data_IF_622594197819
#
_entry.id   IF_622594197819
#
_cell.length_a   1.000
_cell.length_b   1.000
_cell.length_c   1.000
_cell.angle_alpha   90.00
_cell.angle_beta   90.00
_cell.angle_gamma   90.00
#
_symmetry.space_group_name_H-M   'P 1'
#
loop_
_entity.id
_entity.type
_entity.pdbx_description
1 polymer ?
#
# COMPACT_ATOMS: atom_id res chain seq x y z
N UNK A 1 -3.28 -5.87 -1.21
CA UNK A 1 -2.78 -7.41 -1.94
C UNK A 1 -2.77 -8.24 -1.23
N UNK A 2 -2.98 -8.19 0.22
CA UNK A 2 -3.87 -9.45 1.01
C UNK A 2 -4.88 -9.65 0.94
N UNK A 3 -5.81 -11.16 0.29
CA UNK A 3 -7.10 -11.28 0.46
C UNK A 3 -8.08 -10.99 1.71
N UNK A 4 -7.29 -11.19 3.07
CA UNK A 4 -7.28 -11.21 3.88
C UNK A 4 -7.12 -10.25 4.89
N UNK A 5 -7.17 -9.72 6.56
CA UNK A 5 -5.91 -9.01 7.16
C UNK A 5 -5.16 -10.26 7.73
N UNK A 6 -3.81 -9.94 7.76
CA UNK A 6 -2.44 -10.51 8.43
C UNK A 6 -3.00 -11.17 9.68
N UNK A 7 -2.47 -12.20 9.91
CA UNK A 7 -2.61 -12.78 11.42
C UNK A 7 -0.47 -12.17 11.85
N UNK A 8 -0.17 -12.28 11.15
CA UNK A 8 1.06 -12.27 11.66
C UNK A 8 1.78 -10.80 10.92
N UNK A 9 2.56 -9.81 11.90
CA UNK A 9 3.21 -8.50 11.64
C UNK A 9 4.03 -8.62 12.43
N UNK A 10 5.52 -8.73 11.21
CA UNK A 10 6.79 -8.65 12.32
C UNK A 10 7.50 -7.43 11.49
N UNK A 11 7.87 -6.18 12.85
CA UNK A 11 8.01 -4.97 12.48
C UNK A 11 9.48 -4.31 12.74
N UNK A 12 9.81 -3.77 12.41
CA UNK A 12 11.27 -2.72 13.22
C UNK A 12 10.90 -1.59 12.63
N UNK A 13 11.45 -0.53 13.08
CA UNK A 13 11.72 1.00 13.47
C UNK A 13 12.91 1.74 13.85
N UNK A 14 13.22 2.73 12.75
CA UNK A 14 14.58 3.09 13.34
C UNK A 14 13.62 4.93 13.69
N UNK A 15 14.08 5.50 14.70
CA UNK A 15 13.72 6.97 14.95
C UNK A 15 14.32 8.11 14.84
N UNK A 16 13.83 9.32 14.24
CA UNK A 16 14.27 10.53 14.45
C UNK A 16 14.74 11.01 16.33
N UNK A 17 15.26 11.67 16.43
CA UNK A 17 15.64 12.77 17.46
C UNK A 17 14.30 13.25 17.42
N UNK A 18 13.36 13.22 16.83
CA UNK A 18 12.24 13.84 17.13
C UNK A 18 11.30 12.83 17.38
N UNK A 19 10.79 11.96 17.57
CA UNK A 19 10.14 10.24 17.37
C UNK A 19 9.83 9.79 17.18
N UNK A 20 9.55 10.48 15.70
CA UNK A 20 9.10 10.13 14.29
C UNK A 20 9.87 9.01 13.83
N UNK A 21 9.37 8.33 13.40
CA UNK A 21 9.13 7.09 11.96
C UNK A 21 10.61 7.66 11.15
N UNK A 22 11.69 7.44 11.40
CA UNK A 22 12.72 7.42 10.25
C UNK A 22 12.81 6.27 9.10
N UNK A 23 12.72 5.11 9.11
CA UNK A 23 12.84 4.24 8.53
C UNK A 23 12.12 2.85 9.27
N UNK A 24 11.31 2.53 8.43
CA UNK A 24 11.02 0.83 8.95
C UNK A 24 10.95 -0.24 7.76
N UNK A 25 11.01 -1.47 8.54
CA UNK A 25 10.94 -2.74 7.93
C UNK A 25 9.62 -3.67 8.25
N UNK A 26 8.84 -3.98 7.64
CA UNK A 26 7.27 -4.82 7.47
C UNK A 26 6.78 -5.78 6.71
N UNK A 27 7.34 -6.72 7.78
CA UNK A 27 6.33 -8.37 7.03
C UNK A 27 5.89 -8.53 7.60
N UNK A 28 4.60 -9.03 6.85
CA UNK A 28 3.03 -9.42 6.49
C UNK A 28 2.66 -10.96 5.93
N UNK A 29 2.25 -11.37 7.09
CA UNK A 29 1.54 -12.69 6.23
C UNK A 29 -0.12 -13.18 6.86
N UNK A 30 -1.09 -13.69 6.22
CA UNK A 30 -2.28 -14.28 6.22
C UNK A 30 -2.35 -15.28 6.40
N UNK A 31 -3.42 -16.16 6.77
CA UNK A 31 -3.49 -17.77 7.21
C UNK A 31 -3.68 -18.32 5.72
N UNK A 32 -4.08 -17.98 4.75
CA UNK A 32 -3.74 -18.47 3.48
C UNK A 32 -2.12 -18.70 2.91
N UNK A 33 -1.34 -18.06 3.47
CA UNK A 33 0.32 -18.02 3.10
C UNK A 33 0.96 -16.74 2.27
N UNK A 34 -0.26 -15.83 2.47
CA UNK A 34 0.15 -14.50 1.33
C UNK A 34 1.28 -13.43 1.91
N UNK A 35 1.93 -13.37 1.49
CA UNK A 35 2.77 -12.07 2.39
C UNK A 35 3.43 -11.13 1.50
N UNK A 36 3.82 -10.23 2.40
CA UNK A 36 3.62 -9.03 2.10
C UNK A 36 5.35 -8.23 2.56
N UNK A 37 5.95 -7.62 2.18
CA UNK A 37 7.06 -7.12 2.63
C UNK A 37 7.58 -5.63 2.15
N UNK A 38 7.87 -4.78 3.36
CA UNK A 38 8.14 -3.46 3.25
C UNK A 38 8.56 -2.87 3.68
N UNK A 39 9.52 -1.96 3.31
CA UNK A 39 10.65 -0.79 3.54
C UNK A 39 9.99 -0.08 3.09
N UNK A 40 9.98 1.08 4.14
CA UNK A 40 9.86 2.62 4.03
C UNK A 40 11.28 3.53 4.92
N UNK A 41 11.73 4.74 4.42
CA UNK A 41 12.68 5.48 5.25
C UNK A 41 12.49 7.00 3.84
N UNK A 42 12.37 7.63 5.21
CA UNK A 42 12.61 9.30 4.95
C UNK A 42 13.90 9.40 5.04
N UNK A 43 15.00 9.04 5.20
CA UNK A 43 16.58 8.86 5.10
C UNK A 43 16.83 8.94 3.37
N UNK A 44 16.19 7.88 3.28
CA UNK A 44 16.87 7.84 1.61
C UNK A 44 16.20 7.63 0.31
N UNK A 45 16.43 8.30 -0.95
CA UNK A 45 15.38 7.96 -1.41
C UNK A 45 15.63 6.93 -2.23
N UNK A 46 14.44 6.22 -2.32
CA UNK A 46 13.96 5.04 -3.15
C UNK A 46 13.08 4.82 -4.22
N UNK A 47 13.60 3.89 -5.42
CA UNK A 47 12.14 3.32 -6.38
C UNK A 47 11.45 3.49 -5.64
N UNK A 48 10.24 4.17 -6.13
CA UNK A 48 8.40 4.34 -5.87
C UNK A 48 7.84 2.81 -6.21
N UNK A 49 7.96 1.70 -5.91
CA UNK A 49 7.52 0.43 -6.71
C UNK A 49 6.95 -0.44 -5.52
N UNK A 50 6.01 -1.08 -6.12
CA UNK A 50 4.98 -1.92 -5.68
C UNK A 50 4.70 -3.18 -6.74
N UNK A 51 5.19 -4.49 -6.07
CA UNK A 51 5.00 -5.62 -7.22
C UNK A 51 4.16 -6.96 -6.45
N UNK A 52 3.46 -7.29 -7.34
CA UNK A 52 2.13 -8.44 -6.69
C UNK A 52 2.91 -9.50 -7.78
N UNK A 53 3.08 -10.51 -7.15
CA UNK A 53 3.60 -11.60 -7.42
C UNK A 53 2.63 -12.71 -7.18
N UNK A 54 2.35 -13.77 -8.40
CA UNK A 54 1.15 -14.88 -8.37
C UNK A 54 1.95 -16.13 -9.20
N UNK A 55 1.71 -16.99 -9.30
CA UNK A 55 2.26 -18.58 -10.17
C UNK A 55 2.15 -18.05 -11.22
N UNK A 56 1.50 -17.29 -12.31
CA UNK A 56 1.08 -17.10 -13.71
C UNK A 56 2.15 -15.79 -13.89
N UNK A 57 2.48 -14.78 -13.49
CA UNK A 57 3.42 -14.04 -13.19
C UNK A 57 3.15 -12.91 -12.59
N UNK A 58 4.01 -11.51 -12.55
CA UNK A 58 3.50 -10.64 -11.58
C UNK A 58 2.94 -8.87 -12.42
N UNK A 59 2.63 -8.50 -11.16
CA UNK A 59 2.12 -7.33 -11.38
C UNK A 59 3.25 -5.69 -10.75
N UNK A 60 3.53 -4.93 -11.54
CA UNK A 60 4.55 -3.66 -10.99
C UNK A 60 3.48 -2.52 -11.16
N UNK A 61 3.62 -1.65 -10.38
CA UNK A 61 3.02 -0.29 -10.30
C UNK A 61 4.07 0.54 -9.82
N UNK A 62 4.30 1.27 -10.42
CA UNK A 62 5.20 2.96 -10.70
C UNK A 62 4.77 4.05 -10.11
N UNK A 63 5.29 4.74 -9.20
CA UNK A 63 5.49 6.15 -8.71
C UNK A 63 4.11 6.48 -7.87
N UNK A 64 3.70 4.88 -7.35
CA UNK A 64 2.65 5.43 -6.37
C UNK A 64 2.83 6.44 -5.29
N UNK A 65 2.06 6.85 -4.58
CA UNK A 65 0.68 6.48 -4.52
C UNK A 65 -0.16 7.35 -5.91
N UNK A 66 0.19 8.12 -6.99
CA UNK A 66 -0.36 8.61 -7.43
C UNK A 66 0.02 7.87 -8.87
N UNK A 67 -0.07 6.62 -9.14
CA UNK A 67 0.46 5.69 -10.16
C UNK A 67 -0.73 6.22 -11.49
N UNK A 68 -0.25 6.33 -12.60
CA UNK A 68 -0.83 6.37 -14.04
C UNK A 68 -0.64 4.84 -14.53
N UNK A 69 0.85 4.29 -14.45
CA UNK A 69 1.08 2.92 -15.04
C UNK A 69 1.32 2.05 -14.24
N UNK A 70 1.09 0.99 -14.53
CA UNK A 70 1.17 -0.80 -14.03
C UNK A 70 1.75 -1.52 -15.17
N UNK A 71 2.44 -2.56 -15.11
CA UNK A 71 2.93 -3.69 -16.35
C UNK A 71 2.60 -5.14 -15.83
N UNK A 72 1.81 -5.34 -16.51
CA UNK A 72 1.65 -7.27 -16.21
C UNK A 72 2.65 -8.09 -17.23
N UNK A 73 3.37 -8.87 -16.52
CA UNK A 73 4.08 -9.84 -16.82
C UNK A 73 3.70 -11.32 -16.78
N UNK A 74 3.51 -12.10 -17.92
CA UNK A 74 3.46 -13.18 -18.19
C UNK A 74 4.84 -14.37 -17.65
N UNK A 75 4.95 -14.82 -16.69
CA UNK A 75 6.62 -15.76 -16.51
C UNK A 75 6.84 -16.76 -17.14
N UNK A 76 5.31 -17.86 -17.88
CA UNK A 76 5.45 -18.31 -18.75
C UNK A 76 6.07 -18.46 -20.24
N UNK A 77 5.27 -16.86 -20.80
CA UNK A 77 5.17 -16.41 -22.17
C UNK A 77 6.50 -15.75 -22.18
N UNK A 78 6.36 -14.73 -21.39
CA UNK A 78 7.51 -13.51 -21.39
C UNK A 78 6.90 -12.16 -21.77
N UNK A 79 4.91 -12.64 -22.22
CA UNK A 79 4.86 -11.33 -22.37
C UNK A 79 4.64 -10.02 -21.56
N UNK A 80 4.33 -8.92 -21.83
CA UNK A 80 4.25 -7.80 -20.98
C UNK A 80 2.82 -6.99 -21.15
N UNK A 81 2.48 -6.74 -20.76
CA UNK A 81 1.09 -6.17 -20.87
C UNK A 81 1.29 -4.87 -20.30
N UNK A 82 1.29 -3.50 -20.71
CA UNK A 82 1.31 -2.23 -20.05
C UNK A 82 -0.10 -2.14 -19.88
N UNK A 83 -0.60 -1.13 -18.54
CA UNK A 83 -1.70 -0.58 -18.14
C UNK A 83 -1.67 1.07 -17.82
N UNK A 84 -1.76 2.13 -19.25
CA UNK A 84 -1.83 2.85 -18.54
C UNK A 84 -3.32 3.78 -18.45
N UNK A 85 -3.45 4.44 -17.22
CA UNK A 85 -5.10 4.60 -16.53
C UNK A 85 -4.54 6.10 -15.75
N UNK A 86 -5.91 7.43 -15.92
CA UNK A 86 -5.76 8.25 -15.70
C UNK A 86 -4.28 9.13 -15.40
N UNK A 87 -4.51 10.68 -14.76
CA UNK A 87 -3.47 11.45 -14.84
C UNK A 87 -2.63 11.55 -13.14
N UNK A 88 -1.68 11.38 -13.21
CA UNK A 88 -1.02 11.44 -12.08
C UNK A 88 -1.41 13.13 -11.47
N UNK A 89 -1.54 14.51 -12.46
CA UNK A 89 -1.84 15.77 -12.20
C UNK A 89 -3.15 15.94 -11.99
N UNK A 90 -4.45 14.92 -12.02
CA UNK A 90 -6.07 14.85 -11.88
C UNK A 90 -6.15 13.89 -10.64
N UNK A 91 -5.02 13.58 -10.15
CA UNK A 91 -5.99 12.83 -8.66
C UNK A 91 -6.31 12.98 -7.56
N UNK A 92 -6.14 14.89 -7.35
CA UNK A 92 -6.85 15.41 -6.90
C UNK A 92 -8.29 15.53 -6.98
N UNK A 93 -8.58 16.16 -8.44
CA UNK A 93 -10.06 15.53 -8.96
C UNK A 93 -10.80 14.38 -8.97
N UNK A 94 -9.97 13.34 -9.18
CA UNK A 94 -10.83 11.66 -8.95
C UNK A 94 -11.16 12.04 -7.79
N UNK A 95 -9.91 12.35 -6.34
CA UNK A 95 -10.33 12.02 -5.10
C UNK A 95 -11.83 12.82 -4.60
N UNK A 96 -12.00 13.51 -5.83
CA UNK A 96 -13.48 14.91 -5.08
C UNK A 96 -14.39 14.40 -6.22
N UNK A 97 -14.10 13.47 -7.40
CA UNK A 97 -15.15 12.87 -8.17
C UNK A 97 -15.85 11.84 -7.10
N UNK A 98 -14.93 10.67 -6.88
CA UNK A 98 -15.20 9.64 -5.69
C UNK A 98 -16.13 9.68 -4.88
N UNK A 99 -16.06 11.05 -4.00
CA UNK A 99 -16.32 11.49 -2.80
C UNK A 99 -18.01 11.97 -3.29
N UNK A 100 -17.99 12.76 -4.40
CA UNK A 100 -19.37 13.17 -4.90
C UNK A 100 -20.43 11.94 -5.07
N UNK A 101 -19.72 10.99 -6.27
CA UNK A 101 -20.38 9.83 -6.27
C UNK A 101 -20.77 8.75 -5.36
N UNK A 102 -19.79 8.64 -4.48
CA UNK A 102 -20.04 8.36 -2.80
C UNK A 102 -21.41 9.01 -2.11
N UNK A 103 -21.83 9.83 -1.89
CA UNK A 103 -22.27 10.75 -1.59
C UNK A 103 -23.90 10.62 -2.21
N UNK A 104 -23.71 10.27 -3.55
CA UNK A 104 -24.81 9.80 -4.95
C UNK A 104 -25.37 8.34 -4.48
N UNK A 105 -24.49 7.98 -4.00
CA UNK A 105 -24.59 6.18 -3.79
C UNK A 105 -24.24 5.42 -4.97
N UNK A 106 -23.82 6.07 -6.30
CA UNK A 106 -23.40 5.33 -7.22
C UNK A 106 -21.61 5.19 -7.03
N UNK A 107 -21.00 4.88 -6.04
CA UNK A 107 -19.87 4.08 -5.81
C UNK A 107 -20.16 2.48 -4.53
N UNK A 108 -19.81 1.25 -5.23
CA UNK A 108 -19.23 0.64 -4.60
C UNK A 108 -18.31 0.78 -3.87
N UNK A 109 -18.48 0.86 -2.47
CA UNK A 109 -17.83 1.36 -0.97
C UNK A 109 -16.59 0.32 -1.17
N UNK A 110 -15.98 -0.10 -1.57
CA UNK A 110 -15.07 -1.33 -1.22
C UNK A 110 -13.72 -0.41 -0.12
N UNK A 111 -13.21 0.84 -0.78
CA UNK A 111 -12.69 1.82 -0.59
C UNK A 111 -12.57 2.01 1.15
N UNK A 112 -14.09 2.25 1.96
CA UNK A 112 -13.75 2.15 3.33
C UNK A 112 -13.01 1.26 3.78
N UNK A 113 -13.82 -0.12 3.35
CA UNK A 113 -13.27 -1.16 4.28
C UNK A 113 -11.70 -1.37 3.99
N UNK A 114 -11.31 -0.95 2.81
CA UNK A 114 -9.91 -1.02 2.56
C UNK A 114 -8.91 -0.16 3.43
N UNK A 115 -10.16 1.28 3.36
CA UNK A 115 -9.35 2.18 4.18
C UNK A 115 -8.73 1.67 5.92
N UNK A 116 -10.37 1.24 6.14
CA UNK A 116 -10.38 0.51 8.03
C UNK A 116 -9.28 -0.28 8.13
N UNK A 117 -9.12 -1.65 7.89
CA UNK A 117 -8.35 -2.24 7.09
C UNK A 117 -6.27 -2.34 7.19
N UNK A 118 -6.41 -0.81 6.58
CA UNK A 118 -5.09 -0.44 6.92
C UNK A 118 -4.85 0.52 7.87
N UNK A 119 -6.00 1.07 8.70
CA UNK A 119 -5.30 1.59 10.02
C UNK A 119 -5.58 0.83 10.53
N UNK A 120 -6.43 -0.35 10.88
CA UNK A 120 -5.75 -1.58 11.95
C UNK A 120 -4.72 -1.91 11.84
N UNK A 121 -3.89 -1.98 10.34
CA UNK A 121 -2.85 -2.57 10.56
C UNK A 121 -1.64 -1.58 10.53
N UNK A 122 -1.71 -0.03 10.19
CA UNK A 122 -0.85 0.60 11.06
C UNK A 122 -1.01 1.00 12.64
N UNK A 123 -1.77 0.22 12.83
CA UNK A 123 -2.71 0.71 14.71
C UNK A 123 -1.40 -0.35 15.33
N UNK A 124 -1.59 -1.48 15.01
CA UNK A 124 -0.73 -2.47 15.49
C UNK A 124 0.93 -2.68 15.14
N UNK A 125 0.64 -1.97 13.85
CA UNK A 125 2.55 -1.55 13.79
C UNK A 125 2.98 -0.77 14.73
N UNK A 126 1.97 0.27 14.84
CA UNK A 126 2.26 1.62 15.67
C UNK A 126 2.25 1.03 17.07
N UNK A 127 1.73 0.40 17.78
CA UNK A 127 1.41 -0.09 18.82
C UNK A 127 2.69 -1.49 19.01
N UNK A 128 3.35 -2.30 18.32
CA UNK A 128 4.86 -2.44 18.50
C UNK A 128 5.78 -2.15 18.27
N UNK A 129 6.01 -0.84 18.35
CA UNK A 129 6.84 0.11 17.87
C UNK A 129 6.86 0.62 19.76
N UNK A 130 5.79 0.94 19.89
CA UNK A 130 5.73 1.74 21.17
C UNK A 130 5.37 2.74 20.92
N UNK A 131 5.23 3.55 19.86
CA UNK A 131 5.00 4.99 19.52
C UNK A 131 3.71 5.50 19.82
N UNK A 132 4.15 6.58 20.75
CA UNK A 132 2.79 7.25 21.08
C UNK A 132 3.01 8.70 20.41
N UNK A 133 2.13 9.62 20.01
CA UNK A 133 2.16 10.91 19.69
C UNK A 133 1.96 11.38 21.20
N UNK A 134 2.27 12.77 20.74
CA UNK A 134 2.63 13.97 21.86
C UNK A 134 0.53 14.23 22.56
N UNK A 135 -0.21 14.55 21.35
CA UNK A 135 -1.45 14.52 22.06
C UNK A 135 -2.34 13.43 22.11
N UNK A 136 -1.91 11.90 22.25
CA UNK A 136 -2.50 10.78 22.63
C UNK A 136 -2.61 10.19 24.20
#
# INVERSE_FOLDING_TARGET
FLSEMPNTILTTVEYLETGADEQSGIIMKNTKGEMVVMCLTLRAKQPKRGVVTGDKGYIEVYEYPRACKATITNTATGEVETVEEGKTEDALKYEVEAMEAAIEGNLEDDCQIITKDTMRILTSIKTQWGMKYPFE
#
